data_IF_073400768930
#
_entry.id   IF_073400768930
#
_cell.length_a   1.000
_cell.length_b   1.000
_cell.length_c   1.000
_cell.angle_alpha   90.00
_cell.angle_beta   90.00
_cell.angle_gamma   90.00
#
_symmetry.space_group_name_H-M   'P 1'
#
loop_
_entity.id
_entity.type
_entity.pdbx_description
1 polymer ?
#
# COMPACT_ATOMS: atom_id res chain seq x y z
N UNK A 1 75.05 39.24 -10.14
CA UNK A 1 74.92 38.00 -9.82
C UNK A 1 73.74 37.77 -10.19
N UNK A 2 73.63 36.33 -10.86
CA UNK A 2 72.09 35.95 -11.72
C UNK A 2 70.99 35.38 -10.48
N UNK A 3 69.98 35.00 -11.25
CA UNK A 3 69.23 33.51 -11.61
C UNK A 3 67.89 34.38 -11.55
N UNK A 4 67.20 34.09 -12.69
CA UNK A 4 66.51 32.79 -13.65
C UNK A 4 65.06 32.90 -13.14
N UNK A 5 64.40 33.13 -13.86
CA UNK A 5 62.79 31.58 -14.34
C UNK A 5 61.72 32.36 -13.71
N UNK A 6 60.93 32.75 -14.65
CA UNK A 6 59.60 31.99 -14.69
C UNK A 6 58.85 32.25 -16.09
N UNK A 7 58.35 31.37 -16.60
CA UNK A 7 57.59 31.35 -17.60
C UNK A 7 56.59 31.62 -18.15
N UNK A 8 55.83 32.19 -19.16
CA UNK A 8 54.88 32.86 -19.92
C UNK A 8 54.22 31.68 -19.38
N UNK A 9 52.79 31.89 -18.39
CA UNK A 9 51.62 31.33 -18.45
C UNK A 9 51.04 31.69 -19.30
N UNK A 10 50.62 30.33 -20.29
CA UNK A 10 49.58 30.41 -21.44
C UNK A 10 48.53 31.28 -21.27
N UNK A 11 47.87 32.27 -21.92
CA UNK A 11 46.80 32.56 -22.08
C UNK A 11 45.57 31.40 -22.00
N UNK A 12 44.84 31.00 -20.79
CA UNK A 12 43.66 30.28 -20.74
C UNK A 12 42.28 31.04 -21.31
N UNK A 13 41.81 30.41 -22.36
CA UNK A 13 40.94 31.13 -22.93
C UNK A 13 39.22 31.30 -21.80
N UNK A 14 38.46 32.22 -22.63
CA UNK A 14 37.37 32.02 -21.17
C UNK A 14 36.65 31.01 -21.96
N UNK A 15 36.17 30.16 -20.97
CA UNK A 15 34.74 29.45 -20.23
C UNK A 15 33.91 28.68 -21.30
N UNK A 16 34.26 27.60 -21.50
CA UNK A 16 32.98 26.73 -21.49
C UNK A 16 32.07 26.91 -20.39
N UNK A 17 31.25 28.14 -20.34
CA UNK A 17 29.80 27.62 -19.04
C UNK A 17 29.41 26.15 -19.49
N UNK A 18 29.80 25.36 -18.56
CA UNK A 18 28.57 24.59 -18.95
C UNK A 18 27.17 24.80 -18.55
N UNK A 19 26.27 24.78 -19.62
CA UNK A 19 25.60 25.92 -20.01
C UNK A 19 24.16 24.88 -18.96
N UNK A 20 23.32 25.44 -18.61
CA UNK A 20 21.96 25.43 -17.98
C UNK A 20 21.79 24.69 -16.91
N UNK A 21 21.91 25.16 -15.82
CA UNK A 21 20.65 24.80 -14.95
C UNK A 21 19.42 24.71 -15.30
N UNK A 22 18.93 23.11 -15.64
CA UNK A 22 17.49 22.34 -15.60
C UNK A 22 16.74 22.83 -14.52
N UNK A 23 16.05 23.87 -15.26
CA UNK A 23 15.03 24.60 -14.25
C UNK A 23 13.89 23.73 -13.73
N UNK A 24 14.14 22.74 -14.28
CA UNK A 24 12.61 21.64 -13.88
C UNK A 24 13.17 20.04 -13.99
N UNK A 25 12.89 20.01 -12.64
CA UNK A 25 12.72 18.85 -12.11
C UNK A 25 11.14 18.34 -12.33
N UNK A 26 10.73 17.69 -13.22
CA UNK A 26 9.34 16.76 -13.60
C UNK A 26 9.47 15.49 -12.70
N UNK A 27 8.11 15.68 -12.35
CA UNK A 27 8.33 14.19 -11.15
C UNK A 27 6.28 14.23 -11.48
N UNK A 28 5.95 12.95 -11.89
CA UNK A 28 4.25 13.42 -12.25
C UNK A 28 4.36 12.81 -10.83
N UNK A 29 2.48 12.65 -10.95
CA UNK A 29 2.24 12.37 -9.95
C UNK A 29 1.85 11.20 -9.78
N UNK A 30 2.30 10.11 -9.05
CA UNK A 30 1.71 8.87 -9.14
C UNK A 30 0.56 8.21 -8.74
N UNK A 31 -0.10 7.18 -9.62
CA UNK A 31 -1.49 6.64 -9.10
C UNK A 31 -1.62 6.73 -7.05
N UNK A 32 -2.91 6.60 -7.10
CA UNK A 32 -3.22 5.90 -5.77
C UNK A 32 -2.33 6.72 -4.70
N UNK A 33 -1.52 8.19 -4.53
CA UNK A 33 -1.51 8.68 -3.55
C UNK A 33 -1.67 9.75 -3.00
N UNK A 34 -2.63 10.02 -1.84
CA UNK A 34 -3.48 10.59 -1.65
C UNK A 34 -3.19 12.28 -1.71
N UNK A 35 -4.05 13.15 -1.90
CA UNK A 35 -4.00 14.48 -2.32
C UNK A 35 -3.35 15.81 -1.42
N UNK A 36 -3.59 15.28 0.14
CA UNK A 36 -2.45 16.40 0.41
C UNK A 36 -1.17 15.83 0.48
N UNK A 37 -0.70 14.57 0.77
CA UNK A 37 0.48 14.01 0.56
C UNK A 37 1.57 14.46 -0.69
N UNK A 38 0.34 14.94 -1.68
CA UNK A 38 0.72 15.10 -3.00
C UNK A 38 1.26 16.66 -3.08
N UNK A 39 0.10 17.55 -2.47
CA UNK A 39 0.32 18.31 -2.25
C UNK A 39 1.70 19.31 -1.53
N UNK A 40 2.14 18.27 -0.79
CA UNK A 40 3.01 18.46 0.24
C UNK A 40 4.32 18.18 -0.33
N UNK A 41 4.69 17.35 -1.52
CA UNK A 41 5.48 16.88 -2.33
C UNK A 41 5.89 18.36 -3.10
N UNK A 42 4.71 18.71 -4.02
CA UNK A 42 5.19 19.51 -4.74
C UNK A 42 5.38 21.36 -4.09
N UNK A 43 4.97 21.02 -3.16
CA UNK A 43 5.75 22.62 -1.94
C UNK A 43 6.70 22.25 -1.99
N UNK A 44 7.93 21.52 -1.33
CA UNK A 44 8.86 21.21 -1.20
C UNK A 44 9.64 21.18 -2.52
N UNK A 45 9.14 20.45 -3.90
CA UNK A 45 9.84 20.90 -5.13
C UNK A 45 9.71 22.47 -5.57
N UNK A 46 8.51 23.44 -5.49
CA UNK A 46 8.86 24.62 -5.30
C UNK A 46 9.68 25.15 -5.26
N UNK A 47 10.21 25.03 -3.32
CA UNK A 47 11.17 25.78 -2.54
C UNK A 47 12.32 25.63 -3.49
N UNK A 48 12.96 24.40 -3.62
CA UNK A 48 13.99 24.27 -4.51
C UNK A 48 13.96 25.15 -5.55
N UNK A 49 13.29 25.07 -6.79
CA UNK A 49 12.99 26.16 -7.78
C UNK A 49 13.30 27.89 -7.68
N UNK A 50 12.65 27.71 -6.33
CA UNK A 50 12.40 29.17 -6.00
C UNK A 50 13.94 29.38 -5.55
N UNK A 51 14.65 29.09 -4.99
CA UNK A 51 16.26 29.29 -4.37
C UNK A 51 17.07 28.77 -5.52
N UNK A 52 17.04 28.16 -6.36
CA UNK A 52 18.16 27.56 -7.37
C UNK A 52 19.07 29.14 -7.87
N UNK A 53 18.31 30.11 -7.87
CA UNK A 53 19.21 31.24 -8.64
C UNK A 53 19.94 31.88 -7.84
N UNK A 54 20.04 31.84 -6.81
CA UNK A 54 20.13 32.90 -5.37
C UNK A 54 20.62 32.39 -3.97
N UNK A 55 20.39 31.21 -3.50
CA UNK A 55 20.64 30.21 -2.68
C UNK A 55 21.07 29.18 -2.84
N UNK A 56 22.22 28.94 -2.31
CA UNK A 56 23.26 27.53 -2.99
C UNK A 56 22.71 26.65 -1.75
N UNK A 57 22.49 27.31 -0.48
CA UNK A 57 22.62 26.74 0.73
C UNK A 57 21.49 26.32 1.25
N UNK A 58 20.61 27.19 0.73
CA UNK A 58 18.98 26.75 0.80
C UNK A 58 18.62 25.72 0.19
N UNK A 59 19.15 25.79 -1.60
CA UNK A 59 18.84 24.35 -1.92
C UNK A 59 19.08 23.46 -1.77
N UNK A 60 20.15 23.11 -1.31
CA UNK A 60 20.71 21.66 -0.50
C UNK A 60 20.11 21.68 0.82
N UNK A 61 19.51 22.38 1.73
CA UNK A 61 18.30 22.36 2.45
C UNK A 61 17.00 21.46 2.09
N UNK A 62 16.31 22.59 1.15
CA UNK A 62 14.95 22.30 0.66
C UNK A 62 15.42 20.79 -0.26
N UNK A 63 16.49 20.71 -0.66
CA UNK A 63 16.50 18.53 -1.21
C UNK A 63 16.41 18.19 -0.25
N UNK A 64 17.25 18.18 0.97
CA UNK A 64 17.16 17.13 1.93
C UNK A 64 15.67 17.53 2.32
N UNK A 65 14.80 18.35 2.66
CA UNK A 65 13.59 18.37 2.81
C UNK A 65 12.61 17.60 1.97
N UNK A 66 12.66 17.92 0.65
CA UNK A 66 12.24 17.20 -0.09
C UNK A 66 11.98 15.48 0.03
N UNK A 67 13.63 15.04 -0.06
CA UNK A 67 13.52 13.63 0.38
C UNK A 67 13.01 13.10 1.68
N UNK A 68 13.09 13.64 2.22
CA UNK A 68 12.41 13.30 3.96
C UNK A 68 11.06 13.69 3.48
N UNK A 69 10.73 14.82 2.89
CA UNK A 69 9.09 14.33 2.59
C UNK A 69 8.71 12.91 2.18
N UNK A 70 9.02 13.06 1.23
CA UNK A 70 8.74 12.06 0.23
C UNK A 70 8.89 10.82 1.24
N UNK A 71 10.32 10.45 2.01
CA UNK A 71 10.31 9.12 2.77
C UNK A 71 9.41 8.91 3.58
N UNK A 72 8.77 10.24 4.13
CA UNK A 72 7.62 10.22 5.18
C UNK A 72 6.18 9.56 4.49
N UNK A 73 5.84 10.12 2.81
CA UNK A 73 4.68 9.74 2.30
C UNK A 73 4.71 8.52 2.33
N UNK A 74 6.12 7.61 1.50
CA UNK A 74 6.10 6.34 1.35
C UNK A 74 6.01 5.33 2.50
N UNK A 75 6.39 6.14 4.09
CA UNK A 75 6.10 5.26 5.47
C UNK A 75 4.40 5.38 5.76
N UNK A 76 3.80 6.71 4.85
CA UNK A 76 2.43 6.50 5.55
C UNK A 76 1.81 6.28 4.81
N UNK A 77 1.86 6.08 3.71
CA UNK A 77 0.76 5.66 2.60
C UNK A 77 0.88 4.00 2.46
N UNK A 78 1.94 3.63 3.22
CA UNK A 78 1.99 2.14 2.94
C UNK A 78 2.43 1.30 4.06
N UNK A 79 2.70 2.01 5.50
CA UNK A 79 2.34 1.20 6.41
C UNK A 79 1.88 2.42 7.71
N UNK A 80 2.44 2.95 8.21
CA UNK A 80 2.27 3.88 9.43
C UNK A 80 2.84 5.33 9.17
N UNK A 81 2.21 6.27 9.77
CA UNK A 81 3.64 7.89 9.93
C UNK A 81 4.52 7.66 10.80
N UNK A 82 6.03 7.82 10.43
CA UNK A 82 6.71 7.37 11.11
C UNK A 82 7.47 8.78 11.56
N UNK A 83 8.09 9.08 12.77
CA UNK A 83 9.23 10.01 13.24
C UNK A 83 10.41 9.07 13.49
N UNK A 84 11.13 10.07 12.48
CA UNK A 84 12.84 9.41 12.69
C UNK A 84 13.56 10.22 12.26
N UNK A 85 15.01 10.26 12.13
CA UNK A 85 16.14 11.67 11.98
C UNK A 85 15.83 10.41 10.01
N UNK A 86 16.35 11.90 9.41
CA UNK A 86 16.42 11.60 8.22
C UNK A 86 16.87 10.19 7.83
N UNK A 87 18.07 10.17 8.35
CA UNK A 87 19.02 8.94 7.62
C UNK A 87 18.10 7.23 7.85
N UNK A 88 17.40 7.64 9.05
CA UNK A 88 16.56 6.38 8.96
C UNK A 88 15.31 6.27 8.52
N UNK A 89 14.50 7.25 8.37
CA UNK A 89 13.82 7.41 7.58
C UNK A 89 13.90 7.32 6.23
N UNK A 90 15.17 7.81 5.33
CA UNK A 90 15.49 7.32 3.81
C UNK A 90 15.82 5.93 4.16
N UNK A 91 16.46 5.63 4.58
CA UNK A 91 16.71 3.71 4.77
C UNK A 91 15.16 2.75 4.89
N UNK A 92 14.63 3.22 6.31
CA UNK A 92 13.57 2.68 6.14
C UNK A 92 12.33 2.62 4.77
N UNK A 93 12.11 3.74 4.45
CA UNK A 93 11.20 3.84 2.90
C UNK A 93 11.90 3.06 2.11
N UNK A 94 13.36 3.04 2.03
CA UNK A 94 14.35 2.46 0.90
C UNK A 94 14.01 0.89 0.91
N UNK A 95 13.77 0.42 2.21
CA UNK A 95 14.16 -1.11 2.21
C UNK A 95 12.59 -1.29 1.86
N UNK A 96 11.71 -0.61 2.22
CA UNK A 96 9.98 -1.06 2.06
C UNK A 96 9.83 -1.01 -0.24
N UNK A 97 10.72 0.16 -0.38
CA UNK A 97 10.86 0.37 -1.89
C UNK A 97 11.59 -0.66 -1.96
N UNK A 98 12.46 -1.56 -1.62
CA UNK A 98 12.91 -2.18 -2.31
C UNK A 98 12.74 -3.19 -2.14
N UNK A 99 11.64 -3.91 -1.24
CA UNK A 99 11.22 -5.68 -0.96
C UNK A 99 9.73 -5.69 -1.58
N UNK A 100 9.16 -4.28 -2.42
CA UNK A 100 8.54 -4.52 -3.39
C UNK A 100 8.93 -4.53 -4.72
N UNK A 101 10.15 -5.06 -5.19
CA UNK A 101 10.38 -6.02 -6.50
C UNK A 101 9.64 -7.67 -6.13
N UNK A 102 9.22 -7.41 -7.21
CA UNK A 102 9.05 -9.32 -7.90
C UNK A 102 9.87 -9.96 -7.43
N UNK A 103 10.13 -11.21 -6.64
CA UNK A 103 10.60 -12.01 -6.37
C UNK A 103 10.32 -12.99 -7.96
N UNK A 104 11.48 -13.17 -8.93
CA UNK A 104 11.49 -13.70 -10.07
C UNK A 104 12.05 -15.22 -9.05
N UNK A 105 11.22 -16.22 -9.54
CA UNK A 105 11.38 -17.79 -9.06
C UNK A 105 12.17 -18.31 -10.24
N UNK A 106 13.14 -18.26 -9.85
CA UNK A 106 14.21 -19.25 -11.02
C UNK A 106 15.41 -19.26 -12.05
N UNK A 107 15.59 -17.52 -12.18
CA UNK A 107 16.71 -17.52 -13.02
C UNK A 107 17.60 -16.63 -12.48
N UNK A 108 19.05 -17.38 -13.52
CA UNK A 108 20.35 -16.78 -12.69
C UNK A 108 20.08 -15.45 -13.05
N UNK A 109 19.27 -14.54 -14.24
CA UNK A 109 19.40 -13.15 -15.13
C UNK A 109 18.35 -12.43 -14.06
N UNK A 110 17.48 -13.06 -13.29
CA UNK A 110 17.31 -12.13 -11.94
C UNK A 110 17.67 -12.09 -11.12
N UNK A 111 18.51 -13.30 -10.46
CA UNK A 111 19.70 -12.79 -9.43
C UNK A 111 20.17 -11.74 -9.49
N UNK A 112 21.07 -11.83 -10.89
CA UNK A 112 21.86 -10.63 -11.08
C UNK A 112 21.17 -9.42 -10.95
N UNK A 113 20.02 -9.10 -11.68
CA UNK A 113 19.43 -8.01 -11.52
C UNK A 113 19.33 -7.08 -9.98
N UNK A 114 18.51 -8.31 -9.60
CA UNK A 114 18.17 -8.12 -7.91
C UNK A 114 19.31 -7.90 -7.11
N UNK A 115 21.04 -8.49 -7.49
CA UNK A 115 21.91 -7.95 -6.61
C UNK A 115 22.12 -6.54 -7.05
N UNK A 116 22.06 -6.33 -8.35
CA UNK A 116 22.56 -4.91 -8.76
C UNK A 116 21.11 -3.96 -8.45
N UNK A 117 20.21 -3.97 -8.11
CA UNK A 117 18.92 -3.42 -7.56
C UNK A 117 19.50 -2.76 -6.44
N UNK A 118 20.00 -4.04 -5.07
CA UNK A 118 19.93 -3.60 -3.86
C UNK A 118 21.53 -2.97 -3.47
N UNK A 119 22.59 -2.93 -4.49
CA UNK A 119 23.24 -2.00 -4.52
C UNK A 119 23.13 -1.03 -4.92
N UNK A 120 22.38 -0.58 -5.76
CA UNK A 120 21.89 1.02 -6.00
C UNK A 120 21.20 1.52 -4.80
N UNK A 121 20.43 0.84 -4.02
CA UNK A 121 19.24 1.20 -3.07
C UNK A 121 20.28 1.27 -2.06
N UNK A 122 21.32 0.69 -1.36
CA UNK A 122 22.50 0.75 -0.77
C UNK A 122 23.32 1.97 -1.01
N UNK A 123 23.42 1.98 -2.15
CA UNK A 123 24.07 3.50 -2.58
C UNK A 123 23.46 4.73 -2.57
N UNK A 124 21.75 5.00 -2.87
CA UNK A 124 20.80 5.94 -2.19
C UNK A 124 20.95 6.00 -0.79
N UNK A 125 20.81 4.79 -0.36
CA UNK A 125 21.10 5.49 1.24
C UNK A 125 22.63 5.95 1.60
N UNK A 126 23.82 5.76 0.96
CA UNK A 126 24.56 6.70 1.24
C UNK A 126 24.73 7.82 1.33
N UNK A 127 24.03 7.73 -0.15
CA UNK A 127 24.10 9.16 -0.61
C UNK A 127 23.14 10.15 -0.24
N UNK A 128 22.28 9.55 0.78
CA UNK A 128 21.34 10.31 1.50
C UNK A 128 22.10 10.94 3.07
N UNK A 129 22.88 10.04 3.54
CA UNK A 129 23.77 10.28 4.77
C UNK A 129 24.87 11.45 3.91
N UNK A 130 25.28 11.34 2.60
CA UNK A 130 26.06 12.70 2.50
C UNK A 130 25.45 14.08 2.58
N UNK A 131 24.03 14.14 1.64
CA UNK A 131 22.66 14.65 1.77
C UNK A 131 22.59 15.38 3.26
N UNK A 132 22.64 14.57 3.97
CA UNK A 132 22.51 15.29 5.26
C UNK A 132 23.82 16.44 6.20
N UNK A 133 24.54 15.57 5.69
CA UNK A 133 26.06 16.01 6.17
C UNK A 133 26.53 16.98 5.51
N UNK A 134 26.51 17.46 4.08
CA UNK A 134 26.20 18.55 3.15
C UNK A 134 25.29 19.98 3.71
N UNK A 135 24.36 19.43 3.99
CA UNK A 135 23.12 20.31 4.65
C UNK A 135 23.83 20.84 5.76
N UNK A 136 24.20 20.02 7.21
CA UNK A 136 24.68 20.37 8.25
C UNK A 136 25.92 21.14 8.23
N UNK A 137 27.28 20.65 7.22
CA UNK A 137 28.14 21.40 6.98
C UNK A 137 28.48 22.61 6.10
N UNK A 138 27.14 22.65 4.94
CA UNK A 138 27.08 23.70 4.26
C UNK A 138 25.57 24.44 3.64
N UNK A 139 25.04 23.73 4.03
CA UNK A 139 23.42 24.23 4.16
C UNK A 139 23.43 25.77 5.10
N UNK A 140 21.82 26.43 4.81
CA UNK A 140 21.77 27.34 5.52
C UNK A 140 21.16 27.81 6.92
N UNK A 141 20.93 26.52 7.75
CA UNK A 141 20.40 26.24 8.93
C UNK A 141 21.31 26.58 9.83
N UNK A 142 20.62 27.09 11.04
CA UNK A 142 21.49 26.81 12.39
C UNK A 142 21.92 28.55 12.31
N UNK A 143 22.36 29.48 11.46
CA UNK A 143 22.99 29.82 11.82
C UNK A 143 24.28 30.68 11.81
N UNK A 144 25.04 30.11 11.00
CA UNK A 144 26.27 29.85 10.41
C UNK A 144 26.78 31.34 11.10
N UNK A 145 28.50 31.27 11.77
CA UNK A 145 29.32 32.47 11.56
C UNK A 145 29.58 32.53 9.97
N UNK A 146 29.77 31.81 9.13
CA UNK A 146 30.01 32.30 8.02
C UNK A 146 29.07 32.08 6.59
N UNK A 147 28.54 32.16 5.86
CA UNK A 147 28.41 31.63 4.76
C UNK A 147 29.47 30.82 3.88
N UNK A 148 29.15 29.41 3.69
CA UNK A 148 30.01 28.32 2.51
C UNK A 148 29.80 28.66 1.30
N UNK A 149 30.76 29.01 1.03
CA UNK A 149 30.95 28.91 -0.77
C UNK A 149 31.04 27.66 -1.51
N UNK A 150 29.48 27.83 -2.18
CA UNK A 150 29.42 26.41 -3.12
C UNK A 150 29.24 26.32 -3.92
N UNK A 151 29.98 25.34 -4.97
CA UNK A 151 29.85 25.58 -6.69
C UNK A 151 28.77 25.27 -7.20
N UNK A 152 28.39 25.76 -8.48
CA UNK A 152 27.13 25.62 -9.07
C UNK A 152 26.85 24.09 -9.47
N UNK A 153 28.30 23.64 -9.34
CA UNK A 153 28.47 22.21 -9.81
C UNK A 153 27.97 21.45 -8.79
N UNK A 154 28.73 21.38 -7.56
CA UNK A 154 27.88 20.82 -6.53
C UNK A 154 26.51 20.78 -6.06
N UNK A 155 25.59 21.88 -6.55
CA UNK A 155 24.40 22.46 -6.10
C UNK A 155 23.62 21.52 -7.32
N UNK A 156 24.44 21.26 -8.48
CA UNK A 156 23.83 20.42 -9.66
C UNK A 156 23.64 19.14 -9.04
N UNK A 157 24.78 18.41 -8.98
CA UNK A 157 25.32 16.96 -8.23
C UNK A 157 24.37 16.72 -7.10
N UNK A 158 23.55 17.38 -5.94
CA UNK A 158 22.88 17.10 -4.78
C UNK A 158 21.30 17.03 -5.71
N UNK A 159 20.96 18.01 -6.76
CA UNK A 159 19.86 18.07 -6.97
C UNK A 159 19.64 16.78 -8.01
N UNK A 160 20.92 16.17 -8.53
CA UNK A 160 20.39 15.41 -9.85
C UNK A 160 20.15 14.13 -8.87
N UNK A 161 20.93 13.82 -7.83
CA UNK A 161 20.66 12.83 -6.41
C UNK A 161 19.30 13.07 -6.19
N UNK A 162 19.14 14.24 -5.69
CA UNK A 162 17.47 14.31 -5.03
C UNK A 162 16.17 13.99 -6.20
N UNK A 163 16.15 14.22 -7.71
CA UNK A 163 15.29 13.82 -8.95
C UNK A 163 15.48 12.54 -8.83
N UNK A 164 16.69 11.75 -9.20
CA UNK A 164 16.66 10.50 -9.24
C UNK A 164 16.39 9.93 -8.01
N UNK A 165 16.62 10.24 -6.59
CA UNK A 165 16.15 9.48 -5.66
C UNK A 165 14.31 9.17 -5.53
N UNK A 166 14.32 10.71 -5.52
CA UNK A 166 12.39 11.56 -5.70
C UNK A 166 11.37 10.22 -6.75
N UNK A 167 12.10 10.19 -7.71
CA UNK A 167 11.13 9.88 -9.15
C UNK A 167 11.46 8.28 -9.08
N UNK A 168 12.13 7.57 -8.50
CA UNK A 168 12.59 5.78 -7.73
C UNK A 168 11.79 5.57 -6.89
N UNK A 169 11.86 6.67 -5.70
CA UNK A 169 10.91 6.18 -4.83
C UNK A 169 9.36 6.26 -5.17
N UNK A 170 9.25 7.36 -5.94
CA UNK A 170 7.36 7.59 -6.15
C UNK A 170 7.08 6.57 -7.18
N UNK A 171 7.58 6.18 -8.51
CA UNK A 171 7.95 5.18 -8.96
C UNK A 171 7.73 3.58 -8.69
N UNK A 172 8.19 3.20 -7.50
CA UNK A 172 7.86 2.07 -6.74
C UNK A 172 6.83 2.11 -6.15
N UNK A 173 6.94 3.53 -5.29
CA UNK A 173 5.44 3.33 -4.10
C UNK A 173 4.32 3.56 -5.20
N UNK A 174 3.39 4.25 -6.60
CA UNK A 174 2.50 3.77 -7.09
C UNK A 174 3.03 2.08 -7.16
N UNK A 175 3.63 1.21 -7.65
CA UNK A 175 3.60 -0.10 -7.94
C UNK A 175 2.92 -0.84 -6.44
N UNK A 176 3.81 -0.32 -5.15
CA UNK A 176 3.69 -0.85 -4.20
C UNK A 176 1.68 -1.08 -3.53
N UNK A 177 1.31 0.22 -3.93
CA UNK A 177 -0.30 1.07 -4.14
C UNK A 177 -0.87 0.31 -4.79
N UNK A 178 -0.54 -0.18 -5.92
CA UNK A 178 -1.98 -0.97 -6.95
C UNK A 178 -1.58 -2.22 -6.72
N UNK A 179 -0.42 -2.34 -5.82
CA UNK A 179 -0.52 -4.31 -5.44
C UNK A 179 -1.12 -4.29 -3.63
N UNK A 180 -2.09 -2.98 -3.48
CA UNK A 180 -2.16 -3.10 -1.90
C UNK A 180 -3.83 -4.13 -1.98
N UNK A 181 -3.65 -4.09 -0.51
CA UNK A 181 -5.72 -4.73 -0.70
C UNK A 181 -6.28 -3.45 -0.61
N UNK A 182 -5.85 -2.53 0.02
CA UNK A 182 -6.45 -1.56 -0.05
C UNK A 182 -7.29 -0.77 -1.45
N UNK A 183 -6.41 -0.66 -2.06
CA UNK A 183 -6.87 -0.29 -3.75
C UNK A 183 -7.45 -1.79 -4.33
N UNK A 184 -7.06 -3.10 -3.59
CA UNK A 184 -8.45 -4.45 -4.68
C UNK A 184 -9.69 -4.06 -3.82
N UNK A 185 -9.22 -3.93 -2.79
CA UNK A 185 -10.68 -3.60 -2.12
C UNK A 185 -12.05 -2.19 -2.94
N UNK A 186 -10.84 -0.94 -3.49
CA UNK A 186 -11.38 0.04 -4.00
C UNK A 186 -12.06 -0.79 -5.47
N UNK A 187 -11.24 -1.23 -6.08
CA UNK A 187 -11.25 -1.77 -7.77
C UNK A 187 -12.53 -2.83 -7.34
N UNK A 188 -12.84 -3.73 -6.16
CA UNK A 188 -14.15 -4.82 -5.94
C UNK A 188 -15.78 -3.72 -5.81
N UNK A 189 -14.94 -2.53 -5.66
CA UNK A 189 -16.36 -1.43 -5.24
C UNK A 189 -16.87 -1.24 -6.90
N UNK A 190 -15.96 -0.41 -7.85
CA UNK A 190 -16.08 0.43 -8.72
C UNK A 190 -15.71 -0.17 -10.17
N UNK A 191 -14.64 -0.96 -10.39
CA UNK A 191 -14.64 -1.67 -11.30
C UNK A 191 -14.80 -3.05 -12.25
N UNK A 192 -14.74 -3.46 -13.53
CA UNK A 192 -15.88 -4.55 -14.59
C UNK A 192 -14.76 -5.82 -13.99
N UNK A 193 -14.98 -6.67 -13.32
CA UNK A 193 -13.65 -8.17 -13.59
C UNK A 193 -13.89 -8.92 -14.29
N UNK A 194 -13.16 -9.50 -14.89
CA UNK A 194 -13.09 -10.49 -16.24
C UNK A 194 -12.88 -11.48 -15.37
N UNK A 195 -13.42 -12.65 -15.86
CA UNK A 195 -12.66 -14.13 -15.46
C UNK A 195 -10.61 -14.22 -14.94
N UNK A 196 -10.57 -15.23 -14.04
CA UNK A 196 -8.95 -14.83 -13.89
C UNK A 196 -8.84 -13.73 -13.08
N UNK A 197 -9.47 -12.24 -13.30
CA UNK A 197 -9.11 -11.07 -12.82
C UNK A 197 -8.43 -10.94 -11.47
N UNK A 198 -9.66 -11.77 -10.33
CA UNK A 198 -9.77 -11.68 -8.90
C UNK A 198 -8.57 -12.56 -8.93
N UNK A 199 -8.29 -13.72 -9.44
CA UNK A 199 -7.59 -14.53 -8.56
C UNK A 199 -6.25 -13.92 -9.02
N UNK A 200 -5.40 -13.06 -10.17
CA UNK A 200 -4.50 -12.67 -10.65
C UNK A 200 -3.99 -11.49 -9.24
N UNK A 201 -4.86 -10.79 -9.04
CA UNK A 201 -5.43 -9.69 -8.25
C UNK A 201 -5.00 -10.34 -6.65
N UNK A 202 -5.77 -11.27 -6.26
CA UNK A 202 -4.76 -12.18 -5.08
C UNK A 202 -3.82 -12.32 -5.29
N UNK A 203 -3.01 -12.91 -6.05
CA UNK A 203 -1.48 -13.64 -6.05
C UNK A 203 -0.73 -12.14 -6.08
N UNK A 204 -1.37 -11.12 -6.83
CA UNK A 204 -0.31 -9.60 -6.88
C UNK A 204 -0.40 -9.20 -5.65
N UNK A 205 -1.59 -8.88 -4.39
CA UNK A 205 -1.39 -8.50 -3.42
C UNK A 205 -0.96 -9.22 -2.30
N UNK A 206 -0.24 -10.85 -2.81
CA UNK A 206 0.40 -11.45 -1.55
C UNK A 206 -0.17 -12.54 -1.20
N UNK A 207 -1.67 -12.76 -1.38
CA UNK A 207 -2.51 -13.17 -0.37
C UNK A 207 -2.29 -14.14 -0.05
N UNK A 208 -1.29 -15.36 0.05
CA UNK A 208 -0.78 -16.23 1.34
C UNK A 208 -0.29 -15.64 2.38
N UNK A 209 0.24 -14.67 2.17
CA UNK A 209 1.16 -13.61 3.07
C UNK A 209 0.54 -13.03 4.22
N UNK A 210 -0.62 -12.20 3.54
CA UNK A 210 -1.45 -11.20 4.07
C UNK A 210 -1.33 -11.97 5.85
N UNK A 211 -1.43 -10.52 6.66
CA UNK A 211 -1.82 -10.52 7.92
C UNK A 211 -4.02 -10.89 7.67
N UNK A 212 -4.51 -11.24 9.05
CA UNK A 212 -5.39 -11.78 9.34
C UNK A 212 -6.58 -10.74 9.42
N UNK A 213 -6.49 -9.40 9.30
CA UNK A 213 -6.90 -8.60 9.52
C UNK A 213 -7.42 -7.87 8.23
N UNK A 214 -6.36 -8.15 6.72
CA UNK A 214 -6.35 -7.92 6.08
C UNK A 214 -7.11 -8.60 5.06
N UNK A 215 -7.02 -10.29 5.37
CA UNK A 215 -7.53 -11.36 5.05
C UNK A 215 -9.45 -11.09 5.02
N UNK A 216 -9.36 -10.62 6.38
CA UNK A 216 -10.83 -10.92 6.49
C UNK A 216 -11.68 -9.65 6.18
N UNK A 217 -11.10 -8.31 5.90
CA UNK A 217 -11.34 -7.31 5.12
C UNK A 217 -11.48 -7.91 3.66
N UNK A 218 -10.53 -8.35 3.13
CA UNK A 218 -10.78 -8.94 1.83
C UNK A 218 -11.70 -9.73 1.69
N UNK A 219 -11.81 -10.53 2.53
CA UNK A 219 -13.51 -11.66 2.20
C UNK A 219 -14.41 -11.30 2.49
N UNK A 220 -14.69 -10.18 2.97
CA UNK A 220 -15.57 -9.74 3.19
C UNK A 220 -15.86 -8.70 2.00
N UNK A 221 -15.07 -7.84 1.81
CA UNK A 221 -15.11 -7.41 0.52
C UNK A 221 -15.62 -7.89 -1.12
N UNK A 222 -14.94 -9.25 -1.22
CA UNK A 222 -15.35 -10.03 -2.21
C UNK A 222 -16.76 -10.53 -1.69
N UNK A 223 -17.70 -11.09 -1.08
CA UNK A 223 -18.32 -11.47 -1.02
C UNK A 223 -19.69 -10.45 -0.98
N UNK A 224 -19.10 -9.64 -0.38
CA UNK A 224 -20.25 -8.12 -1.05
C UNK A 224 -19.95 -7.32 -2.14
N UNK A 225 -19.26 -7.89 -2.89
CA UNK A 225 -19.10 -7.68 -4.42
C UNK A 225 -19.78 -8.60 -5.44
N UNK A 226 -19.06 -10.17 -4.90
CA UNK A 226 -19.65 -11.45 -5.55
C UNK A 226 -21.00 -11.75 -5.69
N UNK A 227 -21.60 -11.51 -4.44
CA UNK A 227 -23.11 -12.07 -4.43
C UNK A 227 -24.04 -11.00 -4.07
N UNK A 228 -23.77 -9.99 -3.48
CA UNK A 228 -24.60 -9.10 -3.37
C UNK A 228 -24.91 -8.05 -4.29
N UNK A 229 -24.05 -7.99 -5.62
CA UNK A 229 -24.03 -6.99 -6.53
C UNK A 229 -24.11 -7.60 -8.05
N UNK A 230 -24.23 -9.08 -7.47
CA UNK A 230 -24.45 -10.00 -8.63
C UNK A 230 -23.44 -10.42 -10.13
N UNK A 231 -21.87 -9.93 -9.00
CA UNK A 231 -21.29 -10.41 -10.13
C UNK A 231 -20.84 -11.39 -9.93
N UNK A 232 -21.39 -12.60 -10.63
CA UNK A 232 -21.28 -13.91 -10.99
C UNK A 232 -19.81 -14.07 -11.24
N UNK A 233 -19.14 -13.52 -12.12
CA UNK A 233 -17.19 -13.34 -11.74
C UNK A 233 -16.33 -13.02 -10.47
N UNK A 234 -16.55 -12.42 -9.90
CA UNK A 234 -16.67 -12.41 -8.83
C UNK A 234 -16.54 -13.27 -7.38
N UNK A 235 -17.61 -13.26 -7.72
CA UNK A 235 -17.91 -14.93 -7.02
C UNK A 235 -17.65 -16.27 -7.56
N UNK A 236 -17.52 -16.59 -8.67
CA UNK A 236 -17.14 -17.83 -9.36
C UNK A 236 -15.49 -18.19 -9.03
N UNK A 237 -14.15 -16.59 -8.67
CA UNK A 237 -13.06 -16.46 -8.58
C UNK A 237 -13.02 -16.22 -7.04
N UNK A 238 -13.57 -16.47 -6.32
CA UNK A 238 -13.74 -16.10 -4.59
C UNK A 238 -14.17 -16.24 -3.92
N UNK A 239 -15.50 -16.87 -4.01
CA UNK A 239 -16.35 -17.25 -3.00
C UNK A 239 -16.73 -18.82 -3.39
N UNK A 240 -17.25 -19.02 -4.62
CA UNK A 240 -17.78 -20.07 -4.92
C UNK A 240 -16.54 -21.40 -4.91
N UNK A 241 -15.36 -21.20 -4.67
CA UNK A 241 -14.60 -22.14 -4.62
C UNK A 241 -14.49 -22.83 -3.48
N UNK A 242 -14.69 -21.24 -2.21
CA UNK A 242 -14.59 -22.21 -1.55
C UNK A 242 -16.04 -23.25 -0.82
N UNK A 243 -16.64 -23.53 -1.65
CA UNK A 243 -17.26 -24.75 -1.31
C UNK A 243 -16.52 -26.06 -1.62
N UNK A 244 -15.55 -26.52 -2.47
CA UNK A 244 -14.96 -27.69 -2.91
C UNK A 244 -13.39 -27.37 -2.73
N UNK A 245 -13.08 -26.08 -2.57
CA UNK A 245 -11.48 -25.93 -2.49
C UNK A 245 -11.03 -25.77 -1.36
N UNK A 246 -9.55 -26.72 -1.19
CA UNK A 246 -9.24 -26.32 0.34
C UNK A 246 -7.96 -25.02 -0.26
N UNK A 247 -7.38 -24.69 0.80
CA UNK A 247 -6.35 -24.07 1.19
C UNK A 247 -6.20 -22.66 1.11
N UNK A 248 -7.31 -22.18 0.91
CA UNK A 248 -8.05 -20.79 1.71
C UNK A 248 -7.63 -20.24 3.02
N UNK A 249 -6.80 -19.37 3.18
CA UNK A 249 -6.68 -18.53 4.50
C UNK A 249 -8.10 -18.84 5.25
N UNK A 250 -7.79 -19.31 6.54
CA UNK A 250 -9.21 -18.93 7.19
C UNK A 250 -9.35 -17.92 7.55
N UNK A 251 -9.33 -16.69 7.95
CA UNK A 251 -9.53 -15.10 8.23
C UNK A 251 -10.01 -14.93 7.08
N UNK A 252 -9.30 -15.31 5.35
CA UNK A 252 -10.34 -14.73 4.23
C UNK A 252 -11.85 -15.42 4.14
N UNK A 253 -11.81 -17.05 4.90
CA UNK A 253 -12.75 -17.63 4.77
C UNK A 253 -13.70 -17.05 5.80
N UNK A 254 -13.19 -16.36 7.04
CA UNK A 254 -13.99 -15.85 8.03
C UNK A 254 -14.59 -14.25 7.53
N UNK A 255 -13.77 -13.65 6.72
CA UNK A 255 -14.62 -12.47 5.93
C UNK A 255 -15.44 -12.89 5.06
N UNK A 256 -15.24 -13.74 4.27
CA UNK A 256 -16.51 -14.39 3.21
C UNK A 256 -17.37 -14.94 3.83
N UNK A 257 -17.17 -15.57 5.08
CA UNK A 257 -18.85 -15.72 5.98
C UNK A 257 -19.51 -14.57 6.87
N UNK A 258 -18.60 -13.85 7.11
CA UNK A 258 -19.08 -12.54 7.66
C UNK A 258 -19.49 -12.00 6.47
N UNK A 259 -19.04 -11.61 4.98
CA UNK A 259 -19.78 -10.74 4.26
C UNK A 259 -21.03 -11.46 3.33
N UNK A 260 -20.92 -13.15 3.48
CA UNK A 260 -22.36 -13.69 2.88
C UNK A 260 -23.65 -13.75 4.24
N UNK A 261 -23.49 -13.34 5.40
CA UNK A 261 -24.22 -13.05 6.41
C UNK A 261 -24.92 -11.75 6.59
N UNK A 262 -23.89 -10.64 6.73
CA UNK A 262 -23.83 -9.32 6.79
C UNK A 262 -23.48 -8.37 5.88
N UNK A 263 -24.03 -7.35 5.63
CA UNK A 263 -23.88 -6.02 5.06
C UNK A 263 -23.18 -5.11 5.27
N UNK A 264 -22.77 -4.51 4.67
CA UNK A 264 -21.60 -3.29 4.73
C UNK A 264 -21.92 -2.45 5.95
N UNK A 265 -23.78 -2.46 5.83
CA UNK A 265 -24.27 -1.41 6.70
C UNK A 265 -24.68 -2.32 8.17
N UNK A 266 -24.41 -3.38 8.51
CA UNK A 266 -24.68 -4.20 9.37
C UNK A 266 -26.45 -4.45 9.87
N UNK A 267 -26.39 -5.04 8.84
CA UNK A 267 -27.97 -6.07 8.28
C UNK A 267 -27.85 -7.07 8.04
N UNK A 268 -28.39 -8.30 8.80
CA UNK A 268 -28.47 -9.50 8.35
C UNK A 268 -28.99 -10.20 7.13
N UNK A 269 -28.48 -10.57 6.49
CA UNK A 269 -28.90 -10.74 5.15
C UNK A 269 -28.40 -12.48 4.69
N UNK A 270 -28.73 -13.18 4.97
CA UNK A 270 -28.10 -14.34 4.41
C UNK A 270 -28.23 -14.40 2.86
N UNK A 271 -26.75 -15.01 2.30
CA UNK A 271 -27.06 -15.61 0.75
C UNK A 271 -25.87 -16.40 0.47
N UNK A 272 -25.95 -17.44 -0.35
CA UNK A 272 -25.18 -18.39 -0.76
C UNK A 272 -24.99 -19.60 -0.07
N UNK A 273 -25.91 -20.09 0.67
CA UNK A 273 -25.72 -20.56 2.56
C UNK A 273 -25.08 -22.36 1.95
N UNK A 274 -24.75 -22.42 0.95
CA UNK A 274 -24.02 -23.80 0.45
C UNK A 274 -22.60 -23.28 0.49
N UNK A 275 -21.86 -22.33 0.59
CA UNK A 275 -20.62 -21.88 0.54
C UNK A 275 -20.54 -21.97 2.40
N UNK A 276 -21.32 -21.16 2.82
CA UNK A 276 -21.75 -20.88 4.46
C UNK A 276 -21.48 -22.41 4.80
N UNK A 277 -22.15 -23.37 4.90
CA UNK A 277 -22.41 -24.79 5.58
C UNK A 277 -21.07 -25.45 5.15
N UNK A 278 -20.36 -25.13 3.78
CA UNK A 278 -18.98 -25.41 3.58
C UNK A 278 -18.26 -24.89 4.34
N UNK A 279 -18.09 -23.74 4.86
CA UNK A 279 -16.62 -22.89 6.06
C UNK A 279 -16.92 -22.74 7.05
N UNK A 280 -18.37 -22.31 7.69
CA UNK A 280 -18.45 -22.66 8.65
C UNK A 280 -17.83 -23.48 9.84
N UNK A 281 -17.89 -24.72 9.65
CA UNK A 281 -16.93 -25.52 10.38
C UNK A 281 -15.47 -25.76 10.49
N UNK A 282 -15.35 -25.08 9.11
CA UNK A 282 -13.28 -24.64 8.95
C UNK A 282 -13.12 -23.75 10.12
N UNK A 283 -13.85 -22.73 10.02
CA UNK A 283 -13.47 -21.35 10.91
C UNK A 283 -13.02 -21.82 12.54
N UNK A 284 -13.21 -22.76 12.90
CA UNK A 284 -13.15 -23.41 14.48
C UNK A 284 -13.74 -22.41 15.50
N UNK A 285 -13.75 -22.91 16.56
CA UNK A 285 -14.74 -22.46 17.64
C UNK A 285 -14.66 -20.91 18.40
N UNK A 286 -13.27 -20.27 18.45
CA UNK A 286 -13.18 -18.92 18.48
C UNK A 286 -14.20 -17.87 17.46
N UNK A 287 -13.49 -18.63 16.07
CA UNK A 287 -14.13 -17.59 15.02
C UNK A 287 -15.33 -17.62 14.58
N UNK A 288 -16.11 -19.02 15.06
CA UNK A 288 -17.37 -19.26 15.02
C UNK A 288 -18.19 -18.62 16.45
N UNK A 289 -17.75 -18.09 17.17
CA UNK A 289 -18.09 -17.72 18.68
C UNK A 289 -18.21 -15.79 17.90
N UNK A 290 -17.03 -15.65 17.11
CA UNK A 290 -16.92 -13.81 16.78
C UNK A 290 -18.47 -13.49 16.09
N UNK A 291 -18.12 -14.72 14.60
CA UNK A 291 -19.41 -14.27 13.55
C UNK A 291 -20.56 -14.23 14.50
N UNK A 292 -20.67 -15.15 15.59
CA UNK A 292 -21.85 -15.16 16.50
C UNK A 292 -22.00 -13.60 16.85
N UNK A 293 -21.21 -13.31 17.85
CA UNK A 293 -21.80 -12.14 18.27
C UNK A 293 -21.79 -11.28 17.65
N UNK A 294 -21.19 -11.01 16.22
CA UNK A 294 -21.88 -9.98 14.91
C UNK A 294 -23.01 -10.16 14.68
N UNK A 295 -23.57 -11.54 14.28
CA UNK A 295 -24.94 -11.55 13.86
C UNK A 295 -25.82 -11.40 14.38
N UNK A 296 -25.76 -11.43 16.01
CA UNK A 296 -26.58 -11.48 17.26
C UNK A 296 -26.96 -10.15 17.28
N UNK A 297 -25.88 -8.82 17.16
CA UNK A 297 -25.97 -7.90 17.29
C UNK A 297 -26.58 -6.63 16.13
N UNK A 298 -26.13 -7.94 14.88
CA UNK A 298 -26.97 -7.22 13.61
C UNK A 298 -28.25 -6.91 13.73
N UNK A 299 -28.66 -5.59 12.78
CA UNK A 299 -29.96 -5.51 12.43
C UNK A 299 -30.64 -6.35 11.15
N UNK A 300 -32.00 -7.26 11.50
CA UNK A 300 -32.57 -7.90 10.68
C UNK A 300 -32.91 -7.11 10.01
N UNK A 301 -32.80 -8.22 8.30
CA UNK A 301 -33.50 -7.49 7.06
C UNK A 301 -35.24 -7.81 7.75
N UNK A 302 -35.84 -6.57 7.35
CA UNK A 302 -37.13 -6.64 7.52
C UNK A 302 -37.81 -7.83 6.30
N UNK A 303 -36.77 -8.12 5.08
CA UNK A 303 -37.31 -9.16 3.71
C UNK A 303 -37.35 -10.04 4.53
N UNK A 304 -36.47 -10.57 5.46
CA UNK A 304 -36.58 -12.06 5.96
C UNK A 304 -37.80 -12.38 6.81
N UNK A 305 -38.50 -11.47 6.99
CA UNK A 305 -39.29 -11.62 8.12
C UNK A 305 -40.75 -12.21 7.45
N UNK A 306 -40.64 -11.67 5.77
CA UNK A 306 -41.86 -12.02 4.97
C UNK A 306 -42.01 -13.65 4.64
N UNK A 307 -43.00 -14.52 4.68
CA UNK A 307 -43.40 -16.06 4.52
C UNK A 307 -43.38 -16.08 3.40
N UNK A 308 -42.74 -16.48 2.75
CA UNK A 308 -42.78 -16.79 1.39
C UNK A 308 -41.55 -18.52 1.28
N UNK A 309 -42.08 -19.30 0.36
CA UNK A 309 -41.61 -20.31 -0.25
C UNK A 309 -40.30 -20.39 -0.09
N UNK A 310 -39.39 -18.92 -0.80
CA UNK A 310 -37.63 -18.63 -0.33
C UNK A 310 -37.49 -18.84 0.50
N UNK A 311 -37.58 -17.76 1.22
CA UNK A 311 -37.68 -17.63 3.04
C UNK A 311 -37.32 -19.05 4.07
N UNK A 312 -38.24 -20.27 3.15
CA UNK A 312 -38.67 -21.06 4.11
C UNK A 312 -37.55 -22.20 3.78
N UNK A 313 -36.83 -22.18 2.26
CA UNK A 313 -35.83 -22.68 2.24
C UNK A 313 -34.31 -22.47 3.05
N UNK A 314 -34.40 -20.83 3.05
CA UNK A 314 -33.29 -20.11 3.25
C UNK A 314 -33.28 -20.68 4.92
N UNK A 315 -34.45 -20.53 6.17
CA UNK A 315 -34.59 -20.47 7.31
C UNK A 315 -34.30 -22.20 7.46
N UNK A 316 -34.40 -23.06 6.43
CA UNK A 316 -34.45 -24.58 7.09
C UNK A 316 -32.59 -24.36 7.19
N UNK A 317 -32.25 -24.21 5.64
CA UNK A 317 -30.61 -24.67 5.47
C UNK A 317 -30.19 -23.83 7.02
N UNK A 318 -30.65 -22.46 7.31
CA UNK A 318 -29.86 -21.96 8.67
C UNK A 318 -29.95 -22.77 9.53
N UNK A 319 -31.19 -23.29 9.88
CA UNK A 319 -31.33 -24.61 10.96
C UNK A 319 -30.46 -25.64 10.93
N UNK A 320 -30.54 -26.18 9.58
CA UNK A 320 -29.58 -27.11 9.58
C UNK A 320 -28.02 -26.64 9.67
N UNK A 321 -27.63 -25.72 9.42
CA UNK A 321 -26.22 -25.27 9.79
C UNK A 321 -26.06 -25.01 11.41
N UNK A 322 -26.66 -25.57 12.51
CA UNK A 322 -27.19 -26.01 13.86
C UNK A 322 -25.93 -26.82 14.19
N UNK A 323 -26.33 -27.89 13.42
CA UNK A 323 -25.51 -29.06 13.03
C UNK A 323 -23.63 -28.84 13.22
N UNK A 324 -23.81 -27.64 12.55
CA UNK A 324 -21.90 -27.44 12.05
C UNK A 324 -21.38 -26.29 13.15
N UNK A 325 -22.47 -26.06 13.82
CA UNK A 325 -21.40 -25.04 15.08
C UNK A 325 -21.26 -25.77 15.70
N UNK A 326 -20.13 -25.40 16.85
CA UNK A 326 -19.57 -26.03 17.64
C UNK A 326 -20.44 -26.30 18.85
N UNK A 327 -20.56 -27.45 20.15
CA UNK A 327 -21.72 -27.60 20.72
C UNK A 327 -21.60 -26.63 21.69
N UNK A 328 -20.79 -25.99 22.43
CA UNK A 328 -20.78 -24.60 23.27
C UNK A 328 -21.93 -23.63 22.96
N UNK A 329 -21.81 -23.14 21.52
CA UNK A 329 -22.95 -22.66 20.78
C UNK A 329 -24.15 -22.80 19.84
N UNK A 330 -24.24 -23.86 19.76
CA UNK A 330 -25.20 -24.29 18.95
C UNK A 330 -26.51 -23.67 19.39
N UNK A 331 -26.87 -23.55 20.42
CA UNK A 331 -28.02 -22.88 21.10
C UNK A 331 -28.26 -21.33 20.59
N UNK A 332 -27.19 -20.90 20.99
CA UNK A 332 -26.84 -19.24 20.41
C UNK A 332 -27.35 -19.16 19.02
N UNK A 333 -26.71 -20.43 18.02
CA UNK A 333 -27.45 -20.10 16.88
C UNK A 333 -28.69 -20.53 16.25
N UNK A 334 -29.35 -21.44 17.29
CA UNK A 334 -30.89 -21.95 17.03
C UNK A 334 -31.80 -20.60 17.69
N UNK A 335 -30.95 -19.92 18.75
CA UNK A 335 -31.70 -18.02 19.22
C UNK A 335 -32.21 -17.64 17.88
N UNK A 336 -31.23 -17.45 17.21
CA UNK A 336 -30.76 -16.35 16.12
C UNK A 336 -31.30 -17.38 14.92
N UNK A 337 -32.07 -18.22 14.61
CA UNK A 337 -32.53 -18.84 13.48
C UNK A 337 -33.91 -18.81 14.07
N UNK A 338 -34.65 -18.95 15.35
CA UNK A 338 -35.62 -18.52 16.09
C UNK A 338 -36.04 -16.59 15.84
N UNK A 339 -35.50 -15.94 15.99
CA UNK A 339 -35.60 -14.17 16.03
C UNK A 339 -35.88 -14.60 14.58
N UNK A 340 -35.38 -14.98 13.50
CA UNK A 340 -35.59 -14.70 12.10
C UNK A 340 -37.20 -15.00 11.97
N UNK A 341 -37.21 -16.09 12.63
CA UNK A 341 -38.55 -16.94 12.50
C UNK A 341 -39.65 -16.15 13.48
N UNK A 342 -40.44 -15.18 13.19
CA UNK A 342 -41.83 -15.19 14.01
C UNK A 342 -42.92 -14.53 13.23
N UNK A 343 -43.61 -16.34 13.85
CA UNK A 343 -44.36 -16.17 12.97
C UNK A 343 -45.64 -15.06 13.14
N UNK A 344 -46.21 -14.37 12.03
CA UNK A 344 -47.18 -13.35 12.50
C UNK A 344 -48.08 -13.87 12.06
#
# INVERSE_FOLDING_TARGET
MPLRGCQDQERLKPGHRFGYIRNHMEIPRPAHIDGPHWEAIQAHKSRIRAQIASDHGGVIGACKDLVECVAKVVLAEATSPEIADFPKLVKKASTLLGSATPKNDGEVQAATLAKGLTLLISAQQTAAQGLSELRNDHGAGHGKPTMPVIADEDVQLVRSYTEAWVRWALARLERLLANSVSTLIAELTGTTFRAGLLAQRLEEVGFKQLPDEELERLGFAVAERGVRRDTFVVAGDGVEPLEHEDGWPIAYQYGVAKGLLLTSDGVLRPIRLSVLAAIVPRLGADLQVRLLDEVETARIDPALRRNDEAMNATWTTLGEMSALIDDGHRARWQLLVDRLFVPF
#
